data_IF_349613747384
#
_entry.id   IF_349613747384
#
_cell.length_a   1.000
_cell.length_b   1.000
_cell.length_c   1.000
_cell.angle_alpha   90.00
_cell.angle_beta   90.00
_cell.angle_gamma   90.00
#
_symmetry.space_group_name_H-M   'P 1'
#
loop_
_entity.id
_entity.type
_entity.pdbx_description
1 polymer ?
#
# COMPACT_ATOMS: atom_id res chain seq x y z
N UNK A 1 6.57 103.48 -0.33
CA UNK A 1 7.90 104.02 0.74
C UNK A 1 9.11 103.30 0.78
N UNK A 2 10.25 103.49 0.07
CA UNK A 2 11.75 103.22 0.50
C UNK A 2 11.94 101.91 1.25
N UNK A 3 13.03 100.97 0.51
CA UNK A 3 14.46 101.95 0.49
C UNK A 3 14.85 100.30 -0.23
N UNK A 4 15.56 100.51 -1.38
CA UNK A 4 16.61 99.98 -1.99
C UNK A 4 18.03 99.97 -0.94
N UNK A 5 18.84 98.25 -1.10
CA UNK A 5 19.68 98.59 -1.21
C UNK A 5 20.37 97.01 -1.98
N UNK A 6 21.67 97.16 -2.66
CA UNK A 6 22.54 96.19 -3.88
C UNK A 6 23.35 95.97 -2.71
N UNK A 7 24.10 94.75 -2.67
CA UNK A 7 25.42 94.39 -2.77
C UNK A 7 26.04 93.34 -2.84
N UNK A 8 26.64 92.91 -4.00
CA UNK A 8 27.87 92.11 -4.10
C UNK A 8 27.77 90.79 -4.07
N UNK A 9 27.63 89.86 -5.31
CA UNK A 9 28.93 89.12 -6.25
C UNK A 9 30.18 89.11 -5.53
N UNK A 10 30.15 87.83 -5.23
CA UNK A 10 31.58 86.99 -5.17
C UNK A 10 31.45 85.68 -6.05
N UNK A 11 31.88 85.53 -7.06
CA UNK A 11 31.96 83.75 -7.68
C UNK A 11 33.09 83.39 -6.94
N UNK A 12 32.81 82.46 -6.01
CA UNK A 12 33.83 80.73 -6.15
C UNK A 12 33.17 79.35 -6.94
N UNK A 13 34.11 79.43 -7.81
CA UNK A 13 33.59 78.34 -8.47
C UNK A 13 34.18 76.83 -7.41
N UNK A 14 33.26 75.98 -7.23
CA UNK A 14 34.33 75.19 -6.52
C UNK A 14 33.82 73.65 -7.22
N UNK A 15 35.01 72.85 -7.69
CA UNK A 15 35.02 72.25 -8.52
C UNK A 15 34.57 71.10 -7.59
N UNK A 16 33.32 69.93 -8.32
CA UNK A 16 32.92 69.18 -7.43
C UNK A 16 33.41 67.83 -8.06
N UNK A 17 34.56 67.33 -7.28
CA UNK A 17 34.98 65.90 -7.95
C UNK A 17 33.62 65.18 -7.14
N UNK A 18 33.29 64.51 -8.19
CA UNK A 18 32.25 63.29 -8.07
C UNK A 18 33.01 61.71 -7.95
N UNK A 19 33.53 61.41 -6.61
CA UNK A 19 34.12 60.19 -6.58
C UNK A 19 32.88 59.25 -6.70
N UNK A 20 32.36 58.38 -7.39
CA UNK A 20 31.66 57.32 -8.10
C UNK A 20 32.08 56.21 -6.84
N UNK A 21 31.85 56.36 -5.65
CA UNK A 21 31.85 54.69 -4.74
C UNK A 21 31.00 54.40 -5.28
N UNK A 22 31.35 52.62 -6.02
CA UNK A 22 30.87 51.27 -6.69
C UNK A 22 30.24 50.89 -5.26
N UNK A 23 28.91 51.25 -4.64
CA UNK A 23 28.53 49.96 -3.83
C UNK A 23 28.23 48.67 -4.42
N UNK A 24 29.15 47.75 -4.05
CA UNK A 24 29.01 46.75 -4.72
C UNK A 24 27.69 45.99 -3.68
N UNK A 25 26.44 46.00 -4.21
CA UNK A 25 25.61 45.56 -3.58
C UNK A 25 25.97 43.77 -3.71
N UNK A 26 26.36 43.09 -2.60
CA UNK A 26 26.63 41.32 -2.26
C UNK A 26 24.69 40.64 -2.39
N UNK A 27 24.44 40.87 -3.19
CA UNK A 27 23.51 39.87 -3.43
C UNK A 27 23.62 38.75 -2.76
N UNK A 28 22.59 38.73 -1.34
CA UNK A 28 22.60 37.49 -0.52
C UNK A 28 22.03 36.99 -1.49
N UNK A 29 22.69 35.48 -2.01
CA UNK A 29 21.74 33.96 -2.31
C UNK A 29 21.05 33.67 -1.03
N UNK A 30 19.71 34.28 -0.65
CA UNK A 30 18.93 33.52 -0.31
C UNK A 30 19.16 32.36 -0.58
N UNK A 31 19.67 31.24 0.11
CA UNK A 31 19.39 29.91 0.03
C UNK A 31 18.29 29.62 0.65
N UNK A 32 16.97 29.88 -0.36
CA UNK A 32 15.94 29.23 -0.03
C UNK A 32 16.14 27.51 0.35
N UNK A 33 16.12 26.88 1.47
CA UNK A 33 15.81 26.36 2.17
C UNK A 33 14.76 25.80 1.83
N UNK A 34 14.49 25.19 0.32
CA UNK A 34 13.18 24.31 0.13
C UNK A 34 12.91 23.64 1.57
N UNK A 35 11.64 23.75 2.42
CA UNK A 35 11.00 23.13 3.59
C UNK A 35 10.80 21.68 2.90
N UNK A 36 11.67 20.53 2.47
CA UNK A 36 11.36 19.37 2.15
C UNK A 36 10.57 18.59 2.99
N UNK A 37 10.06 19.00 4.15
CA UNK A 37 9.37 18.37 5.28
C UNK A 37 7.91 19.16 5.15
N UNK A 38 6.61 18.35 4.01
CA UNK A 38 5.52 18.01 3.52
C UNK A 38 5.24 18.42 1.97
N UNK A 39 6.11 18.11 1.01
CA UNK A 39 5.66 17.40 -0.22
C UNK A 39 4.75 16.08 0.00
N UNK A 40 3.26 16.47 0.00
CA UNK A 40 2.53 15.64 -0.30
C UNK A 40 2.46 14.68 -1.20
N UNK A 41 3.30 13.25 -1.38
CA UNK A 41 3.88 13.03 -2.22
C UNK A 41 2.91 12.01 -3.07
N UNK A 42 2.16 11.92 -4.20
CA UNK A 42 1.07 11.58 -5.02
C UNK A 42 1.84 10.37 -5.45
N UNK A 43 0.84 9.50 -6.13
CA UNK A 43 1.14 8.34 -6.83
C UNK A 43 1.10 8.92 -8.44
N UNK A 44 1.69 7.98 -9.09
CA UNK A 44 1.20 7.68 -10.34
C UNK A 44 1.10 6.82 -11.26
N UNK A 45 0.08 6.77 -12.33
CA UNK A 45 -0.42 5.89 -13.07
C UNK A 45 0.86 4.95 -13.23
N UNK A 46 0.74 3.55 -13.08
CA UNK A 46 1.84 2.58 -13.44
C UNK A 46 1.10 1.96 -14.81
N UNK A 47 0.19 1.48 -14.82
CA UNK A 47 -0.65 0.53 -15.45
C UNK A 47 -1.87 0.27 -15.60
N UNK A 48 -2.65 1.28 -16.83
CA UNK A 48 -4.37 1.25 -17.31
C UNK A 48 -4.96 0.61 -17.00
N UNK A 49 -5.81 -0.19 -16.70
CA UNK A 49 -6.86 -1.10 -16.31
C UNK A 49 -8.04 -0.88 -15.82
N UNK A 50 -8.97 -1.82 -15.71
CA UNK A 50 -10.22 -0.96 -14.84
C UNK A 50 -10.73 -2.24 -14.22
N UNK A 51 -10.05 -2.46 -13.07
CA UNK A 51 -10.70 -3.57 -12.10
C UNK A 51 -11.55 -2.85 -11.51
N UNK A 52 -12.81 -4.34 -11.00
CA UNK A 52 -13.99 -3.76 -10.42
C UNK A 52 -13.08 -4.22 -9.05
N UNK A 53 -12.63 -4.58 -8.53
CA UNK A 53 -11.94 -4.60 -6.99
C UNK A 53 -10.59 -5.20 -7.68
N UNK A 54 -9.63 -4.51 -7.57
CA UNK A 54 -8.09 -4.42 -8.07
C UNK A 54 -7.45 -4.92 -5.95
N UNK A 55 -6.99 -6.08 -5.54
CA UNK A 55 -6.66 -6.44 -4.34
C UNK A 55 -5.30 -7.32 -4.60
N UNK A 56 -4.81 -8.04 -3.23
CA UNK A 56 -3.92 -9.26 -3.02
C UNK A 56 -2.52 -8.32 -3.67
N UNK A 57 -2.33 -7.43 -3.22
CA UNK A 57 -0.90 -6.54 -3.85
C UNK A 57 0.03 -7.32 -3.58
N UNK A 58 1.05 -8.05 -4.42
CA UNK A 58 2.67 -8.62 -3.87
C UNK A 58 3.57 -8.28 -5.01
N UNK A 59 4.43 -8.03 -4.70
CA UNK A 59 5.59 -8.80 -5.52
C UNK A 59 6.79 -9.77 -5.40
N UNK A 60 6.47 -10.45 -6.60
CA UNK A 60 7.55 -11.33 -6.86
C UNK A 60 8.83 -10.98 -7.10
N UNK A 61 9.82 -10.78 -6.16
CA UNK A 61 11.06 -10.79 -6.33
C UNK A 61 12.25 -11.72 -7.33
N UNK A 62 11.58 -12.93 -7.23
CA UNK A 62 12.26 -13.71 -8.25
C UNK A 62 12.11 -13.87 -9.41
N UNK A 63 11.03 -13.25 -10.10
CA UNK A 63 10.79 -13.51 -11.69
C UNK A 63 10.64 -11.92 -11.36
N UNK A 64 10.81 -10.62 -10.33
CA UNK A 64 10.68 -9.10 -10.71
C UNK A 64 9.04 -8.63 -11.49
N UNK A 65 7.82 -9.46 -10.89
CA UNK A 65 6.53 -9.19 -11.23
C UNK A 65 5.89 -8.54 -10.60
N UNK A 66 4.72 -7.59 -10.78
CA UNK A 66 3.81 -7.58 -9.53
C UNK A 66 2.88 -8.66 -9.89
N UNK A 67 2.20 -9.18 -8.53
CA UNK A 67 1.46 -10.17 -8.48
C UNK A 67 0.01 -9.35 -8.08
N UNK A 68 -1.04 -9.34 -8.80
CA UNK A 68 -2.68 -8.82 -8.06
C UNK A 68 -3.64 -9.47 -8.62
N UNK A 69 -4.75 -9.40 -8.19
CA UNK A 69 -6.37 -10.33 -8.21
C UNK A 69 -6.93 -8.97 -8.48
N UNK A 70 -8.37 -9.30 -9.32
CA UNK A 70 -9.50 -8.41 -9.58
C UNK A 70 -10.33 -9.26 -9.18
N UNK A 71 -10.74 -9.38 -7.60
CA UNK A 71 -11.80 -10.27 -7.12
C UNK A 71 -13.24 -10.18 -7.64
N UNK A 72 -13.74 -9.45 -8.08
CA UNK A 72 -14.95 -8.89 -8.86
C UNK A 72 -15.10 -9.53 -10.37
N UNK A 73 -13.54 -9.51 -10.52
CA UNK A 73 -13.28 -9.72 -12.48
C UNK A 73 -13.06 -10.86 -12.17
N UNK A 74 -12.46 -11.89 -11.27
CA UNK A 74 -12.43 -13.13 -11.22
C UNK A 74 -11.14 -13.33 -11.97
N UNK A 75 -10.12 -12.82 -11.54
CA UNK A 75 -8.91 -12.95 -12.60
C UNK A 75 -7.43 -12.44 -11.20
N UNK A 76 -6.61 -13.70 -11.68
CA UNK A 76 -5.33 -13.65 -11.37
C UNK A 76 -4.84 -12.46 -12.26
N UNK A 77 -3.98 -11.72 -11.61
CA UNK A 77 -2.98 -10.82 -12.69
C UNK A 77 -1.30 -10.83 -12.37
N UNK A 78 -0.33 -11.07 -13.35
CA UNK A 78 0.77 -10.67 -13.67
C UNK A 78 1.62 -9.60 -13.99
N UNK A 79 1.87 -8.50 -13.82
CA UNK A 79 2.00 -7.26 -14.50
C UNK A 79 3.99 -7.38 -14.11
N UNK A 80 4.84 -7.22 -15.28
CA UNK A 80 5.72 -7.15 -15.99
C UNK A 80 6.28 -5.75 -16.05
N UNK A 81 6.91 -4.97 -15.09
CA UNK A 81 7.09 -3.36 -15.23
C UNK A 81 8.29 -2.91 -16.42
N UNK A 82 9.16 -3.88 -16.66
CA UNK A 82 10.21 -3.68 -17.65
C UNK A 82 9.71 -3.65 -18.81
N UNK A 83 8.62 -4.70 -19.26
CA UNK A 83 7.92 -5.13 -20.39
C UNK A 83 6.77 -4.29 -20.77
N UNK A 84 5.99 -3.97 -19.70
CA UNK A 84 4.74 -3.10 -19.23
C UNK A 84 3.45 -4.27 -19.66
N UNK A 85 3.61 -5.29 -19.62
CA UNK A 85 2.27 -6.22 -20.16
C UNK A 85 2.08 -6.94 -18.58
N UNK A 86 1.00 -7.61 -18.78
CA UNK A 86 0.17 -7.52 -17.44
C UNK A 86 -0.64 -9.13 -18.38
N UNK A 87 0.01 -10.47 -17.63
CA UNK A 87 -0.63 -11.41 -17.59
C UNK A 87 -1.89 -11.71 -17.07
N UNK A 88 -3.45 -12.20 -17.88
CA UNK A 88 -4.41 -12.63 -16.98
C UNK A 88 -4.58 -13.74 -17.06
N UNK A 89 -4.79 -14.27 -16.15
CA UNK A 89 -5.38 -15.70 -15.92
C UNK A 89 -7.07 -15.76 -15.05
N UNK A 90 -8.02 -16.40 -16.16
CA UNK A 90 -9.23 -16.09 -15.37
C UNK A 90 -9.61 -17.27 -14.14
N UNK A 91 -10.33 -17.42 -13.17
CA UNK A 91 -10.44 -18.02 -12.21
C UNK A 91 -11.81 -18.20 -12.11
N UNK A 92 -12.50 -19.50 -11.72
CA UNK A 92 -13.88 -19.76 -12.08
C UNK A 92 -14.93 -19.02 -10.97
N UNK A 93 -14.20 -19.16 -9.98
CA UNK A 93 -14.67 -17.82 -8.92
C UNK A 93 -13.84 -16.77 -8.53
N UNK A 94 -14.70 -15.82 -7.57
CA UNK A 94 -13.49 -14.94 -6.99
C UNK A 94 -12.25 -14.98 -5.97
N UNK A 95 -11.46 -14.45 -6.70
CA UNK A 95 -9.83 -14.68 -5.78
C UNK A 95 -9.46 -13.96 -4.89
N UNK A 96 -9.56 -14.21 -3.99
CA UNK A 96 -9.46 -13.42 -2.67
C UNK A 96 -7.99 -12.53 -2.44
N UNK A 97 -7.17 -13.97 -2.55
CA UNK A 97 -5.51 -13.08 -2.62
C UNK A 97 -5.00 -14.23 -3.57
N UNK A 98 -3.20 -13.98 -3.75
CA UNK A 98 -2.28 -14.73 -4.46
C UNK A 98 -0.71 -14.43 -4.04
N UNK A 99 -0.11 -15.71 -3.59
CA UNK A 99 1.13 -15.71 -3.12
C UNK A 99 1.85 -16.48 -4.02
N UNK A 100 3.17 -16.07 -4.15
CA UNK A 100 3.83 -17.42 -5.11
C UNK A 100 4.14 -18.64 -4.33
N UNK A 101 4.59 -19.55 -5.36
CA UNK A 101 4.93 -20.81 -4.66
C UNK A 101 6.39 -21.60 -5.67
N UNK A 102 5.61 -21.63 -6.66
CA UNK A 102 7.29 -22.53 -7.46
C UNK A 102 7.43 -20.77 -9.10
N UNK A 103 8.23 -20.89 -9.86
CA UNK A 103 8.44 -20.76 -11.04
C UNK A 103 6.94 -20.68 -11.80
N UNK A 104 6.48 -21.76 -11.95
CA UNK A 104 5.31 -22.41 -12.38
C UNK A 104 4.11 -21.64 -11.87
N UNK A 105 4.02 -21.38 -10.57
CA UNK A 105 2.77 -22.27 -9.75
C UNK A 105 2.85 -20.86 -8.83
N UNK A 106 1.47 -20.47 -8.09
CA UNK A 106 0.90 -19.71 -7.29
C UNK A 106 0.26 -20.75 -6.48
N UNK A 107 0.09 -19.90 -4.92
CA UNK A 107 -1.20 -20.66 -4.61
C UNK A 107 -2.07 -19.20 -4.67
N UNK A 108 -3.92 -19.78 -4.68
CA UNK A 108 -4.50 -18.64 -4.98
C UNK A 108 -5.98 -19.24 -3.55
N UNK A 109 -6.26 -18.00 -3.08
CA UNK A 109 -7.80 -17.97 -2.25
C UNK A 109 -9.43 -18.25 -3.17
N UNK A 110 -10.11 -18.94 -3.39
CA UNK A 110 -11.25 -18.97 -3.99
C UNK A 110 -12.15 -19.06 -3.04
N UNK A 111 -13.51 -18.67 -3.38
CA UNK A 111 -14.40 -18.96 -2.68
C UNK A 111 -14.80 -20.13 -1.93
N UNK A 112 -14.29 -21.59 -2.39
CA UNK A 112 -14.28 -23.09 -1.92
C UNK A 112 -13.39 -23.26 -1.35
N UNK A 113 -11.89 -22.47 -1.45
CA UNK A 113 -11.01 -23.17 -0.73
C UNK A 113 -10.18 -22.47 -1.37
N UNK A 114 -8.44 -23.16 -0.97
CA UNK A 114 -7.15 -22.79 -1.22
C UNK A 114 -6.44 -23.73 -2.35
N UNK A 115 -6.16 -22.99 -3.38
CA UNK A 115 -5.26 -23.62 -4.89
C UNK A 115 -4.19 -23.67 -4.86
N UNK A 116 -3.37 -24.92 -5.47
CA UNK A 116 -2.41 -24.21 -6.36
C UNK A 116 -2.55 -24.19 -7.71
N UNK A 117 -2.24 -22.70 -8.15
CA UNK A 117 -2.52 -22.60 -9.76
C UNK A 117 -1.35 -22.51 -10.89
N UNK A 118 -1.43 -22.79 -11.56
CA UNK A 118 -0.49 -23.26 -12.77
C UNK A 118 -0.56 -21.75 -13.64
N UNK A 119 0.62 -21.44 -13.53
CA UNK A 119 0.19 -20.29 -14.03
C UNK A 119 0.71 -19.76 -15.56
N UNK A 120 0.89 -20.89 -16.33
CA UNK A 120 0.60 -21.23 -17.43
C UNK A 120 -0.62 -21.41 -18.40
N UNK A 121 -1.16 -22.10 -17.30
CA UNK A 121 -2.62 -22.58 -18.23
C UNK A 121 -3.95 -22.62 -17.29
N UNK A 122 -3.95 -22.12 -16.41
CA UNK A 122 -4.82 -21.72 -14.74
C UNK A 122 -5.37 -22.69 -14.60
N UNK A 123 -4.65 -24.11 -15.09
CA UNK A 123 -5.08 -25.73 -13.96
C UNK A 123 -4.58 -25.51 -12.41
N UNK A 124 -5.79 -25.25 -11.87
CA UNK A 124 -5.65 -25.96 -10.65
C UNK A 124 -6.06 -26.87 -9.80
N UNK A 125 -5.32 -27.28 -8.62
CA UNK A 125 -5.30 -28.33 -7.56
C UNK A 125 -5.54 -27.72 -6.61
N UNK A 126 -7.02 -28.29 -6.04
CA UNK A 126 -7.29 -27.82 -4.50
C UNK A 126 -6.32 -28.59 -3.37
N UNK A 127 -6.02 -27.87 -2.43
CA UNK A 127 -4.96 -28.46 -0.90
C UNK A 127 -5.73 -27.73 0.27
N UNK A 128 -6.91 -27.15 0.29
CA UNK A 128 -7.75 -27.34 1.38
C UNK A 128 -8.88 -26.61 0.94
N UNK A 129 -10.15 -27.64 1.07
CA UNK A 129 -11.74 -26.92 1.45
C UNK A 129 -12.31 -26.00 2.61
N UNK A 130 -11.12 -25.31 3.30
CA UNK A 130 -11.78 -24.60 4.18
C UNK A 130 -12.85 -23.81 3.84
N UNK A 131 -13.87 -23.44 4.43
CA UNK A 131 -14.87 -22.82 4.32
C UNK A 131 -15.80 -23.37 3.07
N UNK A 132 -15.34 -24.14 1.97
CA UNK A 132 -16.42 -24.57 1.13
C UNK A 132 -18.07 -24.74 1.35
N UNK A 133 -17.98 -24.94 2.80
CA UNK A 133 -19.57 -25.20 3.27
C UNK A 133 -20.06 -23.88 3.41
N UNK A 134 -19.44 -22.55 3.44
CA UNK A 134 -20.09 -21.44 4.02
C UNK A 134 -20.02 -20.80 2.96
N UNK A 135 -21.38 -20.40 2.13
CA UNK A 135 -21.81 -20.06 1.12
C UNK A 135 -21.45 -18.17 1.15
N UNK A 136 -21.92 -17.66 2.74
CA UNK A 136 -22.03 -16.42 3.02
C UNK A 136 -20.73 -15.47 2.91
N UNK A 137 -19.45 -16.72 2.86
CA UNK A 137 -18.44 -15.84 3.17
C UNK A 137 -17.68 -16.02 1.39
N UNK A 138 -16.55 -15.58 1.58
CA UNK A 138 -15.53 -15.53 0.58
C UNK A 138 -14.22 -14.75 1.40
N UNK A 139 -12.90 -15.77 0.54
CA UNK A 139 -11.90 -15.32 0.95
C UNK A 139 -11.49 -13.68 0.77
N UNK A 140 -10.69 -13.53 1.11
CA UNK A 140 -10.16 -12.06 1.11
C UNK A 140 -8.48 -11.50 1.01
N UNK A 141 -8.09 -10.92 1.82
CA UNK A 141 -6.79 -10.69 1.84
C UNK A 141 -5.70 -11.99 2.40
N UNK A 142 -4.34 -12.17 1.99
CA UNK A 142 -3.66 -12.84 3.04
C UNK A 142 -2.26 -12.67 2.16
N UNK A 143 -1.42 -13.52 2.86
CA UNK A 143 0.19 -13.27 2.53
C UNK A 143 0.95 -14.27 3.54
N UNK A 144 2.09 -14.75 2.51
CA UNK A 144 2.68 -15.92 3.85
C UNK A 144 3.89 -15.83 4.76
N UNK A 145 3.51 -16.20 6.07
CA UNK A 145 4.44 -16.08 6.57
C UNK A 145 5.78 -16.20 6.76
N UNK A 146 6.94 -15.83 7.49
CA UNK A 146 8.05 -16.68 7.70
C UNK A 146 8.52 -18.27 7.62
N UNK A 147 7.25 -18.97 7.87
CA UNK A 147 7.33 -20.37 7.92
C UNK A 147 7.30 -20.70 6.37
N UNK A 148 6.75 -19.87 5.75
CA UNK A 148 5.92 -20.57 4.07
C UNK A 148 4.76 -20.61 4.27
N UNK A 149 4.08 -20.73 5.51
CA UNK A 149 3.03 -20.80 5.58
C UNK A 149 1.82 -19.82 4.92
N UNK A 150 0.54 -19.62 4.30
CA UNK A 150 -0.40 -18.96 3.78
C UNK A 150 -1.26 -18.81 5.09
N UNK A 151 -1.47 -17.54 5.20
CA UNK A 151 -1.96 -16.73 6.00
C UNK A 151 -3.49 -16.31 5.02
N UNK A 152 -4.46 -16.61 5.47
CA UNK A 152 -5.44 -16.11 5.14
C UNK A 152 -7.10 -15.72 5.63
N UNK A 153 -7.45 -15.05 5.17
CA UNK A 153 -8.57 -14.29 5.96
C UNK A 153 -10.11 -14.74 4.91
N UNK A 154 -11.25 -14.93 5.34
CA UNK A 154 -12.55 -14.86 4.47
C UNK A 154 -13.07 -13.23 5.54
N UNK A 155 -13.92 -13.19 4.47
CA UNK A 155 -15.19 -12.00 4.71
C UNK A 155 -16.78 -12.49 4.88
N UNK A 156 -17.29 -12.03 5.11
CA UNK A 156 -18.90 -12.28 5.02
C UNK A 156 -19.49 -11.39 3.72
N UNK A 157 -19.78 -11.98 2.81
CA UNK A 157 -20.13 -11.59 1.49
C UNK A 157 -21.16 -9.98 1.59
N UNK A 158 -22.04 -9.68 2.85
CA UNK A 158 -22.50 -8.51 3.03
C UNK A 158 -21.86 -7.55 4.13
N UNK A 159 -20.93 -8.04 4.16
CA UNK A 159 -19.96 -7.36 5.45
C UNK A 159 -20.11 -6.32 6.72
N UNK A 160 -21.58 -7.18 7.09
CA UNK A 160 -22.73 -7.15 8.03
C UNK A 160 -22.11 -7.93 9.35
N UNK A 161 -21.41 -8.75 9.29
CA UNK A 161 -21.33 -10.51 10.62
C UNK A 161 -19.90 -10.65 11.00
N UNK A 162 -19.55 -10.96 11.68
CA UNK A 162 -18.63 -11.23 12.48
C UNK A 162 -18.34 -12.63 12.29
N UNK A 163 -18.69 -13.52 11.22
CA UNK A 163 -18.64 -15.14 11.00
C UNK A 163 -17.99 -15.76 10.04
N UNK A 164 -16.54 -14.30 9.75
CA UNK A 164 -15.21 -15.14 8.86
C UNK A 164 -14.50 -15.38 9.92
N UNK A 165 -13.37 -15.61 9.04
CA UNK A 165 -11.85 -16.37 9.84
C UNK A 165 -10.60 -15.87 9.56
N UNK A 166 -9.70 -15.96 10.14
CA UNK A 166 -8.14 -16.07 9.79
C UNK A 166 -7.69 -17.46 9.83
N UNK A 167 -7.21 -17.84 8.93
CA UNK A 167 -6.60 -19.18 8.83
C UNK A 167 -5.18 -19.22 8.69
N UNK A 168 -4.44 -20.12 8.83
CA UNK A 168 -3.48 -20.86 8.33
C UNK A 168 -3.17 -22.01 7.88
N UNK A 169 -2.67 -22.27 6.98
CA UNK A 169 -2.57 -23.19 5.68
C UNK A 169 -1.12 -23.49 5.29
N UNK A 170 -0.92 -24.41 5.84
CA UNK A 170 0.29 -25.33 5.54
C UNK A 170 0.93 -25.61 4.20
N UNK A 171 1.85 -26.18 3.80
CA UNK A 171 2.31 -26.36 2.55
C UNK A 171 1.77 -28.33 2.15
N UNK A 172 1.56 -28.85 3.45
CA UNK A 172 0.62 -29.95 2.86
C UNK A 172 -0.84 -29.86 3.01
N UNK A 173 -1.04 -28.58 3.24
CA UNK A 173 -2.90 -28.58 3.12
C UNK A 173 -3.30 -28.63 4.54
N UNK A 174 -2.87 -28.69 5.49
CA UNK A 174 -3.05 -28.80 7.22
C UNK A 174 -3.71 -27.31 7.14
N UNK A 175 -5.10 -27.13 7.90
CA UNK A 175 -5.45 -25.75 7.88
C UNK A 175 -6.06 -25.55 9.19
N UNK A 176 -5.38 -24.35 10.09
CA UNK A 176 -5.75 -24.14 11.37
C UNK A 176 -6.75 -22.47 11.49
N UNK A 177 -7.63 -22.99 12.11
CA UNK A 177 -7.75 -21.16 12.74
C UNK A 177 -7.41 -20.26 13.46
N UNK A 178 -6.84 -19.27 13.53
CA UNK A 178 -6.12 -19.04 13.80
C UNK A 178 -6.59 -17.30 14.51
N UNK A 179 -8.10 -16.67 13.65
CA UNK A 179 -8.43 -15.91 14.78
C UNK A 179 -10.02 -15.92 14.19
N UNK A 180 -11.02 -15.95 15.19
CA UNK A 180 -12.47 -16.11 14.86
C UNK A 180 -12.84 -15.17 14.77
N UNK A 181 -14.50 -14.62 14.64
CA UNK A 181 -14.98 -13.57 15.05
C UNK A 181 -14.92 -12.66 13.85
N UNK A 182 -13.97 -12.49 12.80
CA UNK A 182 -13.53 -11.74 12.09
C UNK A 182 -15.04 -11.22 10.84
N UNK A 183 -14.96 -9.73 10.88
CA UNK A 183 -15.87 -9.21 9.28
C UNK A 183 -15.21 -9.42 8.15
N UNK A 184 -14.68 -8.58 8.24
CA UNK A 184 -13.73 -8.24 6.95
C UNK A 184 -11.65 -8.53 7.03
N UNK A 185 -11.61 -9.31 6.92
CA UNK A 185 -10.12 -9.74 6.89
C UNK A 185 -9.23 -9.00 5.88
N UNK A 186 -8.66 -8.48 6.42
CA UNK A 186 -7.71 -7.22 5.44
C UNK A 186 -6.31 -7.48 6.01
N UNK A 187 -5.42 -6.80 5.21
CA UNK A 187 -3.70 -6.49 5.57
C UNK A 187 -3.19 -6.97 6.73
N UNK A 188 -2.50 -8.31 6.02
CA UNK A 188 -1.81 -8.98 7.28
C UNK A 188 0.29 -8.70 6.55
N UNK A 189 0.64 -8.30 8.36
CA UNK A 189 2.17 -8.16 7.69
C UNK A 189 3.04 -8.89 8.64
N UNK A 190 4.22 -9.32 8.72
CA UNK A 190 5.44 -9.74 9.87
C UNK A 190 6.50 -8.60 9.77
N UNK A 191 6.82 -8.71 11.36
CA UNK A 191 8.43 -7.57 11.83
C UNK A 191 9.21 -8.04 11.08
N UNK A 192 9.84 -7.14 10.55
CA UNK A 192 11.57 -7.43 9.93
C UNK A 192 12.20 -8.70 10.77
N UNK A 193 11.80 -8.80 12.08
CA UNK A 193 12.81 -9.79 13.03
C UNK A 193 11.73 -10.46 13.47
N UNK A 194 10.93 -11.36 12.81
CA UNK A 194 9.52 -12.00 12.26
C UNK A 194 8.80 -12.34 14.06
N UNK A 195 9.15 -11.22 14.96
CA UNK A 195 8.30 -11.53 16.03
C UNK A 195 7.00 -10.88 16.53
N UNK A 196 6.56 -10.12 15.42
CA UNK A 196 4.93 -9.39 15.68
C UNK A 196 4.76 -9.78 14.16
N UNK A 197 3.28 -10.22 14.18
CA UNK A 197 2.38 -10.05 13.51
C UNK A 197 1.08 -8.85 13.51
N UNK A 198 1.43 -8.19 12.42
CA UNK A 198 0.02 -7.23 11.82
C UNK A 198 -1.34 -7.47 11.50
N UNK A 199 -2.18 -6.93 11.61
CA UNK A 199 -4.01 -7.90 11.22
C UNK A 199 -4.60 -6.49 11.16
N UNK A 200 -5.84 -6.52 10.52
CA UNK A 200 -6.13 -5.71 9.84
C UNK A 200 -7.93 -6.90 9.84
N UNK A 201 -8.57 -6.06 10.84
CA UNK A 201 -10.09 -6.20 10.33
C UNK A 201 -10.53 -4.73 10.22
N UNK A 202 -11.14 -4.85 8.91
CA UNK A 202 -11.70 -3.62 8.99
C UNK A 202 -12.49 -2.78 9.30
N UNK A 203 -13.51 -3.38 10.08
CA UNK A 203 -14.96 -2.87 10.61
C UNK A 203 -14.00 -2.11 11.83
N UNK A 204 -13.21 -3.10 12.62
CA UNK A 204 -12.52 -2.12 13.80
C UNK A 204 -12.07 -0.84 13.84
N UNK A 205 -11.56 -0.67 12.62
CA UNK A 205 -10.74 1.21 12.26
C UNK A 205 -9.10 0.57 12.89
N UNK A 206 -8.70 -0.42 13.37
CA UNK A 206 -7.71 -0.42 14.04
C UNK A 206 -6.53 -1.97 13.15
N UNK A 207 -5.07 -1.21 13.88
CA UNK A 207 -4.18 -2.17 13.05
C UNK A 207 -4.25 -2.61 14.28
N UNK A 208 -4.72 -4.35 14.23
CA UNK A 208 -3.90 -4.97 15.75
C UNK A 208 -2.54 -5.59 15.72
N UNK A 209 -1.71 -6.08 16.32
CA UNK A 209 -0.32 -6.51 16.47
C UNK A 209 -0.29 -7.76 17.45
N UNK A 210 0.13 -9.07 17.08
CA UNK A 210 0.60 -9.94 17.57
C UNK A 210 1.57 -10.52 18.20
N UNK A 211 2.32 -11.24 19.33
CA UNK A 211 3.06 -11.84 18.96
C UNK A 211 3.48 -12.91 18.60
N UNK A 212 4.34 -12.96 17.48
CA UNK A 212 4.21 -14.08 16.62
C UNK A 212 5.74 -14.80 17.13
N UNK A 213 5.20 -16.63 17.40
CA UNK A 213 6.01 -17.66 17.18
C UNK A 213 6.81 -18.35 15.89
N UNK A 214 7.52 -17.79 15.58
CA UNK A 214 7.98 -18.50 14.23
C UNK A 214 8.14 -20.19 14.13
N UNK A 215 8.65 -20.38 15.37
CA UNK A 215 9.05 -21.77 15.32
C UNK A 215 7.29 -23.04 15.49
N UNK A 216 6.59 -22.34 15.93
CA UNK A 216 4.83 -23.15 15.67
C UNK A 216 4.16 -22.51 14.73
N UNK A 217 4.53 -21.04 14.06
CA UNK A 217 4.10 -20.31 13.73
C UNK A 217 2.29 -19.73 14.18
N UNK A 218 2.49 -19.22 15.73
CA UNK A 218 1.57 -19.01 16.32
C UNK A 218 1.21 -17.56 17.02
N UNK A 219 0.39 -17.33 17.02
CA UNK A 219 0.31 -15.31 17.37
C UNK A 219 -0.37 -15.25 18.67
N UNK A 220 -0.20 -14.50 19.54
CA UNK A 220 -0.70 -14.53 20.86
C UNK A 220 -0.68 -13.26 21.36
N UNK A 221 -1.12 -12.79 22.85
CA UNK A 221 -0.87 -10.88 22.98
C UNK A 221 -1.02 -9.89 22.06
N UNK A 222 -2.55 -10.51 21.80
CA UNK A 222 -3.50 -8.90 21.07
C UNK A 222 -3.15 -7.72 21.33
N UNK A 223 -2.87 -6.84 20.70
CA UNK A 223 -2.94 -5.63 21.29
C UNK A 223 -3.46 -4.28 20.07
N UNK A 224 -3.54 -3.49 20.26
CA UNK A 224 -4.42 -2.67 19.24
C UNK A 224 -2.46 -1.74 19.05
N UNK A 225 -2.22 -1.80 17.81
CA UNK A 225 -1.13 -1.42 17.83
C UNK A 225 -1.61 0.25 16.81
N UNK A 226 -2.35 0.26 16.17
CA UNK A 226 -3.00 2.08 15.33
C UNK A 226 -4.57 1.56 15.47
N UNK A 227 -5.01 3.34 16.00
CA UNK A 227 -6.09 3.37 16.07
C UNK A 227 -6.83 4.29 14.29
N UNK A 228 -7.23 4.07 13.32
CA UNK A 228 -7.76 4.72 12.24
C UNK A 228 -8.54 5.81 12.33
N UNK A 229 -8.08 6.91 12.53
CA UNK A 229 -9.52 8.04 12.49
C UNK A 229 -10.12 7.59 10.88
N UNK A 230 -11.60 7.89 11.24
CA UNK A 230 -12.54 7.30 10.43
C UNK A 230 -12.34 8.58 9.05
N UNK A 231 -11.90 9.97 9.27
CA UNK A 231 -11.52 11.11 8.67
C UNK A 231 -10.56 10.33 7.08
N UNK A 232 -9.74 9.51 7.41
CA UNK A 232 -8.89 8.87 6.51
C UNK A 232 -9.39 7.82 5.66
N UNK A 233 -10.55 6.90 5.81
CA UNK A 233 -11.06 5.87 5.37
C UNK A 233 -10.91 5.07 6.03
N UNK A 234 -11.44 3.78 5.60
CA UNK A 234 -10.93 2.26 6.18
C UNK A 234 -9.84 1.61 5.65
N UNK A 235 -8.95 1.04 7.17
CA UNK A 235 -8.38 -0.06 6.72
C UNK A 235 -8.24 -1.27 5.74
N UNK A 236 -7.60 -1.03 4.77
CA UNK A 236 -7.52 -2.11 3.57
C UNK A 236 -6.44 -2.78 3.54
N UNK A 237 -5.90 -3.32 2.47
CA UNK A 237 -4.48 -4.29 2.31
C UNK A 237 -3.27 -3.37 2.81
N UNK A 238 -2.46 -3.81 3.57
CA UNK A 238 -1.31 -3.53 3.89
C UNK A 238 0.03 -4.31 3.34
N UNK A 239 1.03 -3.19 3.36
CA UNK A 239 2.65 -4.06 3.61
C UNK A 239 3.59 -3.22 4.79
N UNK A 240 4.92 -3.68 4.66
CA UNK A 240 5.29 -3.08 5.78
C UNK A 240 7.02 -2.70 4.92
N UNK A 241 7.85 -1.87 5.91
CA UNK A 241 9.03 -1.10 5.01
C UNK A 241 9.89 -1.77 6.05
N UNK A 242 11.14 -1.69 5.51
CA UNK A 242 12.60 -1.80 6.35
C UNK A 242 12.88 -1.26 7.71
N UNK A 243 11.80 -0.54 8.19
CA UNK A 243 11.80 0.40 9.23
C UNK A 243 10.86 -0.16 10.54
N UNK A 244 10.20 -1.11 10.13
CA UNK A 244 8.99 -1.78 10.36
C UNK A 244 7.79 -0.53 10.46
N UNK A 245 7.67 0.07 9.67
CA UNK A 245 6.62 0.93 9.58
C UNK A 245 5.45 0.25 8.28
N UNK A 246 4.65 0.47 8.92
CA UNK A 246 2.95 -0.09 8.39
C UNK A 246 2.52 1.09 7.32
N UNK A 247 2.22 0.18 5.63
CA UNK A 247 1.51 0.99 4.70
C UNK A 247 0.50 0.28 4.44
N UNK A 248 -0.51 0.98 4.56
CA UNK A 248 -1.94 0.63 4.41
C UNK A 248 -2.61 1.30 3.22
N UNK A 249 -3.67 0.69 2.40
CA UNK A 249 -4.51 1.22 1.51
C UNK A 249 -5.43 1.45 2.19
N UNK A 250 -6.23 2.47 2.30
CA UNK A 250 -7.43 3.94 2.60
C UNK A 250 -8.63 3.45 1.64
N UNK A 251 -9.48 2.54 2.23
CA UNK A 251 -11.02 1.84 1.15
C UNK A 251 -11.40 3.61 1.69
N UNK A 252 -12.43 4.56 0.08
CA UNK A 252 -12.77 5.83 0.49
C UNK A 252 -11.90 6.75 1.23
N UNK A 253 -10.49 6.35 0.77
CA UNK A 253 -9.10 7.70 2.07
C UNK A 253 -8.64 8.38 0.72
N UNK A 254 -8.88 7.73 -0.51
CA UNK A 254 -7.70 8.11 -1.85
C UNK A 254 -5.91 7.87 -1.24
N UNK A 255 -5.91 7.14 -0.99
CA UNK A 255 -4.46 7.50 -0.14
C UNK A 255 -4.04 6.27 0.33
N UNK A 256 -2.51 5.89 0.25
CA UNK A 256 -1.94 5.14 1.10
C UNK A 256 -1.21 5.52 2.38
N UNK A 257 -1.46 5.40 3.83
CA UNK A 257 -1.49 5.87 4.72
C UNK A 257 0.24 4.89 5.11
N UNK A 258 0.95 5.82 5.85
CA UNK A 258 2.60 5.35 6.40
C UNK A 258 2.20 5.65 8.17
N UNK A 259 2.14 4.36 8.78
CA UNK A 259 1.76 4.20 10.54
C UNK A 259 3.49 4.03 10.75
N UNK A 260 3.49 4.38 12.29
CA UNK A 260 4.36 3.92 12.89
C UNK A 260 3.68 2.94 14.19
N UNK A 261 3.95 1.72 13.96
CA UNK A 261 3.26 0.72 15.12
C UNK A 261 3.21 0.87 16.53
N UNK A 262 4.55 1.46 16.70
CA UNK A 262 5.23 1.44 18.13
C UNK A 262 4.61 2.46 18.93
N UNK A 263 3.90 3.63 18.24
CA UNK A 263 3.17 4.77 18.75
C UNK A 263 1.99 4.88 17.97
N UNK A 264 1.84 4.26 16.65
CA UNK A 264 0.11 4.54 16.84
C UNK A 264 0.28 5.31 15.66
N UNK A 265 1.13 6.64 15.45
CA UNK A 265 1.20 7.65 14.96
C UNK A 265 1.30 7.56 13.18
N UNK A 266 0.32 8.49 12.52
CA UNK A 266 0.16 8.70 11.53
C UNK A 266 1.97 9.39 11.08
N UNK A 267 2.71 9.03 10.22
CA UNK A 267 3.81 9.59 9.92
C UNK A 267 3.90 10.39 8.30
N UNK A 268 3.04 9.52 7.66
CA UNK A 268 3.24 10.29 6.28
C UNK A 268 1.63 9.64 5.23
N UNK A 269 1.32 10.12 4.03
CA UNK A 269 0.50 9.93 3.21
C UNK A 269 1.01 9.96 1.71
N UNK A 270 0.68 9.09 0.93
CA UNK A 270 0.79 8.89 -0.03
C UNK A 270 -0.66 9.29 -1.42
N UNK A 271 -1.09 10.13 -1.90
CA UNK A 271 -1.89 10.23 -2.18
C UNK A 271 -2.26 9.77 -3.76
N UNK A 272 -3.59 8.50 -3.94
CA UNK A 272 -3.65 7.93 -5.01
C UNK A 272 -4.85 9.03 -6.12
N UNK A 273 -4.91 8.73 -7.26
CA UNK A 273 -5.72 9.24 -7.65
C UNK A 273 -7.17 8.52 -8.17
N UNK A 274 -7.46 8.25 -7.10
CA UNK A 274 -8.35 6.81 -7.27
C UNK A 274 -9.01 7.06 -5.71
N UNK A 275 -10.12 6.58 -6.03
CA UNK A 275 -11.11 7.03 -4.29
C UNK A 275 -11.08 5.90 -3.55
N UNK A 276 -11.19 4.40 -4.11
CA UNK A 276 -10.60 2.98 -3.42
C UNK A 276 -9.30 2.87 -3.16
N UNK A 277 -8.59 2.97 -2.77
CA UNK A 277 -7.07 2.44 -2.48
C UNK A 277 -7.13 1.30 -1.74
N UNK A 278 -6.57 -0.08 -2.47
CA UNK A 278 -7.30 -1.15 -1.68
C UNK A 278 -5.54 -2.00 -1.47
N UNK A 279 -4.86 -2.02 -1.74
CA UNK A 279 -3.76 -2.75 -1.52
C UNK A 279 -2.62 -2.51 -1.99
N UNK A 280 -1.23 -2.30 -1.06
CA UNK A 280 0.02 -2.06 -1.53
C UNK A 280 1.13 -2.94 -1.43
N UNK A 281 1.79 -3.12 -2.23
CA UNK A 281 3.29 -4.11 -2.19
C UNK A 281 4.27 -3.03 -2.63
N UNK A 282 5.42 -3.37 -2.11
CA UNK A 282 6.86 -2.72 -2.59
C UNK A 282 7.50 -3.78 -3.01
N UNK A 283 8.32 -3.29 -4.53
CA UNK A 283 8.64 -3.45 -5.25
C UNK A 283 9.98 -2.99 -6.19
N UNK A 284 10.25 -3.53 -7.70
CA UNK A 284 11.56 -3.00 -8.06
C UNK A 284 11.94 -4.02 -7.51
N UNK A 285 13.44 -3.57 -8.24
CA UNK A 285 14.98 -4.43 -7.89
C UNK A 285 15.57 -4.48 -6.51
N UNK A 286 15.34 -2.79 -5.79
CA UNK A 286 15.56 -2.03 -4.88
C UNK A 286 14.82 -2.78 -3.52
N UNK A 287 12.99 -2.70 -3.87
CA UNK A 287 12.34 -3.12 -3.52
C UNK A 287 12.03 -1.06 -3.08
N UNK A 288 12.48 -0.17 -4.01
CA UNK A 288 12.28 0.97 -3.79
C UNK A 288 11.19 1.84 -4.14
N UNK A 289 9.93 1.17 -4.58
CA UNK A 289 8.60 1.04 -5.79
C UNK A 289 7.65 0.86 -4.79
N UNK A 290 6.60 1.39 -3.97
CA UNK A 290 5.14 0.95 -3.74
C UNK A 290 4.09 0.88 -4.98
N UNK A 291 4.08 -0.13 -4.71
CA UNK A 291 2.88 -0.26 -6.00
C UNK A 291 1.85 -0.31 -5.65
N UNK A 292 0.50 0.14 -6.18
CA UNK A 292 -1.00 0.71 -5.63
C UNK A 292 -2.29 -0.48 -6.28
N UNK A 293 -2.89 -1.35 -5.79
CA UNK A 293 -3.92 -1.44 -6.12
C UNK A 293 -5.20 -0.34 -5.91
N UNK A 294 -5.99 -0.25 -6.80
CA UNK A 294 -7.52 0.35 -6.49
C UNK A 294 -8.48 -0.20 -7.50
N UNK A 295 -9.67 -0.06 -6.68
CA UNK A 295 -10.92 -0.14 -7.16
C UNK A 295 -11.91 0.87 -7.83
N UNK A 296 -12.59 0.24 -8.64
CA UNK A 296 -14.06 0.60 -9.27
C UNK A 296 -15.31 0.47 -8.58
N UNK A 297 -15.04 -0.87 -7.60
CA UNK A 297 -16.19 -1.41 -7.17
C UNK A 297 -16.63 0.13 -5.95
N UNK A 298 -18.19 0.25 -5.82
CA UNK A 298 -19.24 0.98 -5.12
C UNK A 298 -19.29 2.27 -5.55
N UNK A 299 -18.58 2.64 -5.98
CA UNK A 299 -18.26 3.99 -6.78
C UNK A 299 -19.26 4.82 -7.18
N UNK A 300 -19.87 5.84 -7.11
CA UNK A 300 -21.00 6.89 -7.66
C UNK A 300 -20.42 6.83 -8.87
N UNK A 301 -21.87 7.85 -9.75
CA UNK A 301 -21.16 8.26 -11.36
C UNK A 301 -20.48 8.99 -11.08
N UNK A 302 -20.58 10.27 -10.09
CA UNK A 302 -19.98 11.02 -9.48
C UNK A 302 -18.76 11.03 -9.20
N UNK A 303 -18.19 10.05 -8.64
CA UNK A 303 -16.89 10.00 -8.00
C UNK A 303 -15.59 8.94 -8.91
N UNK A 304 -16.78 8.25 -10.36
CA UNK A 304 -16.14 7.89 -11.58
C UNK A 304 -15.37 9.17 -12.62
N UNK A 305 -16.80 10.24 -12.45
CA UNK A 305 -15.73 11.09 -13.01
C UNK A 305 -14.90 11.78 -12.45
N UNK A 306 -14.76 11.63 -11.24
CA UNK A 306 -13.70 12.48 -10.51
C UNK A 306 -12.63 11.73 -10.62
N UNK A 307 -12.70 10.16 -10.41
CA UNK A 307 -11.80 9.35 -10.60
C UNK A 307 -11.19 8.39 -11.83
N UNK A 308 -11.32 9.42 -12.90
CA UNK A 308 -11.60 8.13 -14.12
C UNK A 308 -10.36 7.17 -14.26
N UNK A 309 -9.13 6.83 -13.43
CA UNK A 309 -7.90 6.26 -13.47
C UNK A 309 -8.63 5.28 -12.35
N UNK A 310 -9.60 4.89 -11.54
CA UNK A 310 -9.80 4.48 -10.82
C UNK A 310 -9.69 2.46 -11.54
N UNK A 311 -9.88 1.77 -10.56
CA UNK A 311 -9.50 0.41 -10.74
C UNK A 311 -7.30 0.31 -11.36
N UNK A 312 -6.96 1.14 -11.61
CA UNK A 312 -5.74 0.91 -12.36
C UNK A 312 -4.71 0.64 -10.97
N UNK A 313 -3.29 0.14 -12.11
CA UNK A 313 -2.19 0.30 -10.97
C UNK A 313 -1.71 1.68 -10.66
N UNK A 314 -1.12 1.82 -9.55
CA UNK A 314 -0.22 3.25 -9.20
C UNK A 314 1.19 2.45 -8.59
N UNK A 315 2.16 3.48 -8.61
CA UNK A 315 3.02 3.70 -8.10
C UNK A 315 3.71 5.13 -8.04
N UNK A 316 4.53 4.56 -6.53
CA UNK A 316 5.44 6.19 -6.04
C UNK A 316 6.62 5.22 -5.70
N UNK A 317 7.63 6.33 -5.08
CA UNK A 317 9.25 5.89 -4.72
C UNK A 317 8.58 6.75 -3.01
N UNK A 318 8.81 6.12 -1.82
CA UNK A 318 8.23 6.47 -1.03
C UNK A 318 9.33 7.30 0.01
N UNK A 319 10.81 7.20 -0.65
CA UNK A 319 12.27 7.27 0.26
C UNK A 319 12.18 6.05 1.02
N UNK A 320 11.71 5.07 1.47
CA UNK A 320 12.40 3.87 2.08
C UNK A 320 12.13 2.76 0.83
N UNK A 321 12.63 1.39 1.66
CA UNK A 321 12.64 0.21 0.65
C UNK A 321 11.99 -0.73 1.72
N UNK A 322 10.73 -1.32 1.32
CA UNK A 322 9.87 -2.77 1.79
C UNK A 322 11.00 -3.90 1.90
N UNK A 323 10.27 -4.93 2.86
CA UNK A 323 10.80 -6.25 3.23
C UNK A 323 11.27 -7.09 1.52
N UNK A 324 11.44 -8.41 1.34
CA UNK A 324 11.04 -9.57 0.95
C UNK A 324 10.09 -9.69 1.32
N UNK A 325 8.96 -10.55 0.13
CA UNK A 325 7.59 -11.07 0.62
C UNK A 325 7.86 -12.69 0.67
N UNK A 326 7.29 -13.32 1.81
CA UNK A 326 7.35 -14.65 2.17
C UNK A 326 6.52 -15.46 0.78
N UNK A 327 7.32 -16.32 0.46
CA UNK A 327 6.57 -17.42 -0.38
C UNK A 327 5.92 -19.12 0.36
N UNK A 328 4.75 -19.22 -0.79
CA UNK A 328 4.27 -20.45 0.07
C UNK A 328 5.71 -21.63 -0.58
N UNK A 329 5.41 -22.50 1.02
CA UNK A 329 6.66 -23.73 1.30
C UNK A 329 7.60 -23.37 1.49
N UNK A 330 8.44 -21.73 1.43
CA UNK A 330 9.75 -22.18 1.62
C UNK A 330 9.88 -20.84 2.89
N UNK A 331 10.07 -21.64 3.95
CA UNK A 331 11.00 -21.14 5.22
C UNK A 331 12.35 -20.03 4.96
N UNK A 332 11.86 -18.89 5.84
CA UNK A 332 13.40 -18.20 5.69
C UNK A 332 14.50 -19.31 6.70
N UNK A 333 15.76 -19.32 6.38
CA UNK A 333 17.00 -20.30 6.84
C UNK A 333 17.21 -18.97 8.44
#
# INVERSE_FOLDING_TARGET
MQKISIKYLFHLTLIFILTTTSCKQKQSKNNIIEDETNSQKTATLEYKINSKLGEGALWNYKTQEFYWVDIEGKTLNIYNPKTKTNKVIKTPSRVGTVVPYTKQQAVVALEDGIYKINLENGDLKQISNVESDITENRFNDGKCDPKGNLWVGSMHLKESLPNANLYKVEPNGVTTKMVDSVTISNGIVWSKDTKKMYYIDTPSKSIKSYDYDIETSTISNEKIAVNIPESLGYPDGMTIDENDTLWVGLWNGNAVAQFDPKTGELISKIEVPAHNVTACAFGGENLDILYITTSTNDMTEEERKKYPLAGSIFKCKPGVKGVTAFFFGEAIR
#
